data_IF_214116089115
#
_entry.id   IF_214116089115
#
_cell.length_a   1.000
_cell.length_b   1.000
_cell.length_c   1.000
_cell.angle_alpha   90.00
_cell.angle_beta   90.00
_cell.angle_gamma   90.00
#
_symmetry.space_group_name_H-M   'P 1'
#
loop_
_entity.id
_entity.type
_entity.pdbx_description
1 polymer ?
#
# COMPACT_ATOMS: atom_id res chain seq x y z
N UNK A 1 -21.06 12.21 -43.74
CA UNK A 1 -20.07 11.53 -42.87
C UNK A 1 -20.72 10.55 -42.10
N UNK A 2 -20.52 9.24 -42.25
CA UNK A 2 -21.49 8.37 -41.19
C UNK A 2 -21.43 8.83 -39.65
N UNK A 3 -21.92 8.84 -38.87
CA UNK A 3 -21.86 9.21 -37.20
C UNK A 3 -20.78 7.70 -36.83
N UNK A 4 -19.89 7.85 -36.25
CA UNK A 4 -19.65 6.53 -35.91
C UNK A 4 -19.91 6.27 -34.45
N UNK A 5 -20.71 5.63 -34.39
CA UNK A 5 -20.85 5.26 -33.02
C UNK A 5 -20.19 5.99 -31.52
N UNK A 6 -20.83 6.71 -30.79
CA UNK A 6 -20.33 7.11 -29.62
C UNK A 6 -19.10 6.58 -29.20
N UNK A 7 -19.34 5.29 -28.85
CA UNK A 7 -18.63 3.96 -28.06
C UNK A 7 -17.11 4.10 -28.65
N UNK A 8 -17.42 4.34 -30.24
CA UNK A 8 -15.70 3.80 -31.02
C UNK A 8 -14.98 5.34 -30.89
N UNK A 9 -15.73 6.64 -30.71
CA UNK A 9 -14.84 7.59 -30.79
C UNK A 9 -14.22 7.80 -29.48
N UNK A 10 -14.81 7.40 -28.20
CA UNK A 10 -14.78 7.48 -26.96
C UNK A 10 -13.54 6.51 -26.83
N UNK A 11 -13.43 4.96 -27.55
CA UNK A 11 -12.38 4.38 -27.25
C UNK A 11 -11.03 4.80 -27.96
N UNK A 12 -11.21 5.34 -29.25
CA UNK A 12 -10.62 6.31 -30.21
C UNK A 12 -9.51 7.40 -28.81
N UNK A 13 -10.33 8.54 -28.60
CA UNK A 13 -10.29 9.27 -27.13
C UNK A 13 -9.36 8.54 -26.72
N UNK A 14 -9.76 7.61 -25.59
CA UNK A 14 -9.08 6.49 -24.85
C UNK A 14 -7.41 6.27 -25.44
N UNK A 15 -7.74 5.40 -26.94
CA UNK A 15 -6.42 4.95 -27.22
C UNK A 15 -5.86 6.44 -27.37
N UNK A 16 -5.94 7.65 -28.15
CA UNK A 16 -5.03 8.71 -28.32
C UNK A 16 -4.23 9.21 -27.32
N UNK A 17 -5.41 9.16 -25.73
CA UNK A 17 -4.73 9.72 -24.76
C UNK A 17 -3.05 8.84 -23.68
N UNK A 18 -3.84 7.70 -24.12
CA UNK A 18 -2.58 6.45 -24.04
C UNK A 18 -1.42 6.85 -24.62
N UNK A 19 -1.29 6.81 -25.98
CA UNK A 19 -0.43 6.97 -26.80
C UNK A 19 0.13 8.26 -26.57
N UNK A 20 -0.59 9.60 -26.60
CA UNK A 20 -0.31 10.78 -26.15
C UNK A 20 0.81 10.35 -24.56
N UNK A 21 0.33 9.51 -23.84
CA UNK A 21 1.36 9.45 -22.44
C UNK A 21 2.49 8.25 -22.58
N UNK A 22 1.98 7.27 -23.80
CA UNK A 22 3.39 6.42 -24.34
C UNK A 22 4.26 8.11 -24.78
N UNK A 23 4.16 8.40 -25.32
CA UNK A 23 4.86 9.43 -26.07
C UNK A 23 5.83 10.26 -24.97
N UNK A 24 5.06 11.01 -24.09
CA UNK A 24 5.27 11.73 -23.28
C UNK A 24 6.67 10.69 -22.43
N UNK A 25 6.57 9.46 -22.51
CA UNK A 25 7.28 8.36 -21.34
C UNK A 25 8.43 8.86 -22.23
N UNK A 26 8.61 8.17 -23.41
CA UNK A 26 9.47 8.03 -24.84
C UNK A 26 10.38 9.57 -24.58
N UNK A 27 9.92 10.83 -24.81
CA UNK A 27 10.30 12.14 -24.17
C UNK A 27 11.40 12.29 -22.85
N UNK A 28 10.56 11.71 -22.01
CA UNK A 28 11.65 11.77 -20.73
C UNK A 28 12.53 10.58 -20.77
N UNK A 29 11.98 9.87 -21.54
CA UNK A 29 13.67 9.02 -21.21
C UNK A 29 15.03 9.34 -21.93
N UNK A 30 14.43 10.11 -23.08
CA UNK A 30 15.56 10.92 -24.02
C UNK A 30 16.02 11.90 -23.90
N UNK A 31 15.35 13.25 -22.43
CA UNK A 31 15.55 14.03 -22.09
C UNK A 31 15.98 14.39 -20.83
N UNK A 32 16.50 13.04 -20.09
CA UNK A 32 17.12 12.90 -18.43
C UNK A 32 15.95 12.83 -17.54
N UNK A 33 14.56 12.94 -18.19
CA UNK A 33 13.14 12.79 -17.10
C UNK A 33 12.96 13.93 -17.08
N UNK A 34 13.12 15.16 -17.97
CA UNK A 34 12.21 15.97 -18.34
C UNK A 34 11.39 16.17 -18.98
N UNK A 35 10.30 16.83 -18.53
CA UNK A 35 8.40 16.75 -19.05
C UNK A 35 8.69 17.43 -20.38
N UNK A 36 8.11 17.25 -21.46
CA UNK A 36 8.33 18.67 -22.75
C UNK A 36 7.59 19.97 -22.20
N UNK A 37 7.60 20.65 -22.89
CA UNK A 37 6.92 21.97 -22.30
C UNK A 37 5.54 22.55 -23.04
N UNK A 38 5.46 21.24 -24.12
CA UNK A 38 4.08 21.39 -24.79
C UNK A 38 3.46 20.28 -25.67
N UNK A 39 2.05 19.72 -26.12
CA UNK A 39 1.94 18.67 -26.56
C UNK A 39 2.84 18.90 -27.86
N UNK A 40 3.09 19.49 -28.70
CA UNK A 40 3.82 19.80 -29.81
C UNK A 40 5.04 18.74 -29.73
N UNK A 41 5.79 19.36 -28.61
CA UNK A 41 7.10 18.73 -28.38
C UNK A 41 6.80 17.48 -28.00
N UNK A 42 5.87 16.60 -28.09
CA UNK A 42 5.60 15.13 -28.56
C UNK A 42 5.04 14.28 -30.08
N UNK A 43 5.15 15.42 -30.63
CA UNK A 43 4.62 15.18 -32.62
C UNK A 43 5.96 14.31 -33.06
N UNK A 44 6.88 14.29 -32.45
CA UNK A 44 7.79 13.23 -33.17
C UNK A 44 8.30 11.83 -32.50
N UNK A 45 6.87 11.16 -31.52
CA UNK A 45 6.80 10.27 -30.57
C UNK A 45 5.67 9.90 -31.17
N UNK A 46 4.46 10.19 -31.11
CA UNK A 46 3.12 10.43 -31.61
C UNK A 46 2.95 9.94 -33.21
N UNK A 47 1.85 9.24 -33.76
CA UNK A 47 1.55 9.20 -34.64
C UNK A 47 0.74 10.09 -35.19
N UNK A 48 1.40 10.61 -36.89
CA UNK A 48 0.64 11.81 -37.50
C UNK A 48 -0.86 11.98 -37.36
N UNK A 49 -1.72 12.30 -36.90
CA UNK A 49 -2.95 12.82 -36.00
C UNK A 49 -3.53 12.42 -34.64
N UNK A 50 -2.92 11.71 -34.19
CA UNK A 50 -3.15 11.11 -32.81
C UNK A 50 -3.10 12.35 -31.65
N UNK A 51 -2.17 13.23 -31.79
CA UNK A 51 -2.45 14.86 -31.25
C UNK A 51 -3.00 15.72 -31.66
N UNK A 52 -4.03 16.26 -31.75
CA UNK A 52 -4.97 17.40 -31.75
C UNK A 52 -5.21 17.96 -30.78
N UNK A 53 -3.53 19.11 -30.16
CA UNK A 53 -3.80 20.53 -29.63
C UNK A 53 -5.52 21.31 -29.41
N UNK A 54 -5.88 21.37 -29.87
CA UNK A 54 -7.84 21.40 -30.08
C UNK A 54 -8.53 20.70 -29.45
N UNK A 55 -8.30 19.38 -29.31
CA UNK A 55 -9.01 18.21 -28.83
C UNK A 55 -8.49 18.25 -26.86
N UNK A 56 -6.92 17.86 -26.98
CA UNK A 56 -6.15 17.29 -25.82
C UNK A 56 -5.64 18.77 -25.04
N UNK A 57 -5.31 18.60 -23.66
CA UNK A 57 -5.04 19.50 -23.28
C UNK A 57 -3.96 19.19 -21.99
N UNK A 58 -3.01 19.57 -22.03
CA UNK A 58 -1.30 19.01 -21.37
C UNK A 58 -1.21 20.16 -20.46
N UNK A 59 -1.04 19.16 -19.07
CA UNK A 59 -0.62 20.08 -17.71
C UNK A 59 0.78 20.22 -17.26
N UNK A 60 1.60 19.12 -18.01
CA UNK A 60 3.11 19.27 -17.71
C UNK A 60 3.84 20.48 -18.49
N UNK A 61 5.73 20.89 -17.97
CA UNK A 61 6.27 21.50 -18.56
C UNK A 61 7.67 21.39 -18.62
N UNK A 62 8.34 21.78 -18.87
CA UNK A 62 9.95 21.56 -19.26
C UNK A 62 10.58 22.36 -18.35
N UNK A 63 10.18 22.47 -16.74
CA UNK A 63 10.68 22.88 -15.50
C UNK A 63 10.86 21.46 -14.44
N UNK A 64 9.76 20.47 -14.98
CA UNK A 64 9.64 19.38 -14.33
C UNK A 64 9.91 18.54 -14.48
N UNK A 65 10.58 17.25 -13.78
CA UNK A 65 11.42 16.07 -14.01
C UNK A 65 9.71 15.02 -13.74
N UNK A 66 10.19 13.91 -14.54
CA UNK A 66 9.35 12.17 -13.85
C UNK A 66 9.55 12.40 -12.20
N UNK A 67 10.43 12.65 -11.83
CA UNK A 67 10.97 11.89 -9.96
C UNK A 67 10.22 12.79 -9.64
N UNK A 68 9.97 14.23 -9.79
CA UNK A 68 9.25 15.07 -8.84
C UNK A 68 7.87 14.41 -8.73
N UNK A 69 7.07 14.23 -9.86
CA UNK A 69 5.79 13.87 -9.55
C UNK A 69 5.50 12.81 -8.77
N UNK A 70 5.34 13.25 -7.27
CA UNK A 70 4.39 12.31 -6.00
C UNK A 70 3.09 11.25 -6.50
N UNK A 71 3.20 10.32 -6.64
CA UNK A 71 2.02 9.68 -6.88
C UNK A 71 1.32 10.18 -8.44
N UNK A 72 1.68 9.60 -8.98
CA UNK A 72 2.01 9.64 -10.43
C UNK A 72 0.95 8.72 -10.96
N UNK A 73 0.38 7.54 -10.32
CA UNK A 73 -1.51 7.32 -10.50
C UNK A 73 -2.63 8.16 -10.28
N UNK A 74 -2.35 9.21 -9.76
CA UNK A 74 -3.41 10.67 -9.24
C UNK A 74 -3.50 11.84 -10.26
N UNK A 75 -2.19 11.90 -10.48
CA UNK A 75 -1.87 13.40 -11.57
C UNK A 75 -2.27 13.05 -12.99
N UNK A 76 -3.49 13.98 -13.30
CA UNK A 76 -3.52 14.24 -14.55
C UNK A 76 -2.51 15.01 -15.08
N UNK A 77 -2.47 14.35 -16.37
CA UNK A 77 -0.95 15.18 -17.22
C UNK A 77 -1.57 15.42 -18.98
N UNK A 78 -2.40 14.66 -19.05
CA UNK A 78 -3.24 14.94 -20.47
C UNK A 78 -4.58 14.44 -20.12
N UNK A 79 -5.66 15.34 -20.93
CA UNK A 79 -6.89 15.08 -20.80
C UNK A 79 -7.61 15.67 -22.24
N UNK A 80 -8.73 15.55 -22.26
CA UNK A 80 -9.69 15.47 -23.32
C UNK A 80 -10.54 17.21 -23.36
N UNK A 81 -10.40 18.25 -23.56
CA UNK A 81 -11.24 18.94 -23.17
C UNK A 81 -12.70 18.90 -23.02
N UNK A 82 -13.03 19.36 -21.63
CA UNK A 82 -14.17 19.26 -21.14
C UNK A 82 -15.40 19.26 -22.16
N UNK A 83 -15.72 20.41 -22.78
CA UNK A 83 -17.06 20.54 -23.61
C UNK A 83 -17.07 19.10 -24.97
N UNK A 84 -16.09 18.84 -24.71
CA UNK A 84 -15.52 17.56 -25.92
C UNK A 84 -16.10 16.11 -25.09
N UNK A 85 -17.06 16.20 -24.14
CA UNK A 85 -17.43 15.16 -23.19
C UNK A 85 -18.40 13.81 -23.94
N UNK A 86 -18.06 12.63 -23.71
CA UNK A 86 -19.03 11.90 -24.39
C UNK A 86 -20.35 11.32 -23.40
N UNK A 87 -21.33 11.52 -23.98
CA UNK A 87 -22.41 10.85 -23.49
C UNK A 87 -22.25 9.30 -23.23
N UNK A 88 -22.22 8.47 -22.32
CA UNK A 88 -21.93 6.87 -22.32
C UNK A 88 -23.29 6.65 -21.52
N UNK A 89 -23.97 5.59 -22.51
CA UNK A 89 -24.57 4.35 -21.93
C UNK A 89 -24.16 3.82 -20.38
N UNK A 90 -24.62 3.96 -19.37
CA UNK A 90 -24.76 3.18 -18.42
C UNK A 90 -24.28 1.59 -18.40
N UNK A 91 -23.44 0.69 -17.76
CA UNK A 91 -22.97 -0.46 -17.83
C UNK A 91 -22.46 -1.10 -16.75
N UNK A 92 -22.12 -2.02 -16.68
CA UNK A 92 -20.81 -2.80 -15.26
C UNK A 92 -20.07 -2.13 -14.74
N UNK A 93 -19.28 -0.86 -15.49
CA UNK A 93 -18.24 -0.64 -15.23
C UNK A 93 -18.44 1.40 -15.04
N UNK A 94 -19.70 1.69 -15.66
CA UNK A 94 -20.13 3.19 -15.23
C UNK A 94 -21.53 3.48 -15.14
N UNK A 95 -21.79 4.32 -14.81
CA UNK A 95 -22.73 4.95 -13.76
C UNK A 95 -23.60 5.50 -15.46
N UNK A 96 -23.18 5.54 -16.22
CA UNK A 96 -23.70 6.79 -17.62
C UNK A 96 -23.55 7.49 -17.69
N UNK A 97 -23.83 8.18 -18.83
CA UNK A 97 -23.91 10.14 -18.55
C UNK A 97 -22.78 10.62 -19.53
N UNK A 98 -22.05 11.80 -19.37
CA UNK A 98 -21.33 12.37 -19.75
C UNK A 98 -19.78 11.92 -19.00
N UNK A 99 -18.47 11.49 -20.15
CA UNK A 99 -17.29 10.99 -19.64
C UNK A 99 -16.47 11.73 -20.30
N UNK A 100 -15.01 11.76 -19.43
CA UNK A 100 -13.92 12.36 -20.15
C UNK A 100 -12.85 11.61 -19.72
N UNK A 101 -11.90 11.31 -21.07
CA UNK A 101 -10.83 10.61 -20.82
C UNK A 101 -9.76 11.31 -20.32
N UNK A 102 -8.85 10.80 -19.05
CA UNK A 102 -8.15 11.71 -18.31
C UNK A 102 -6.84 10.44 -18.41
N UNK A 103 -5.92 10.78 -18.66
CA UNK A 103 -4.46 9.96 -18.98
C UNK A 103 -3.55 10.66 -17.45
N UNK A 104 -3.04 9.55 -16.91
CA UNK A 104 -2.35 10.06 -15.79
C UNK A 104 -0.95 10.03 -15.54
N UNK A 105 0.15 10.25 -15.04
CA UNK A 105 1.14 10.52 -15.21
C UNK A 105 2.37 8.97 -15.06
N UNK A 106 1.69 7.99 -14.57
CA UNK A 106 1.95 6.80 -14.37
C UNK A 106 1.61 5.74 -16.21
N UNK A 107 0.56 6.39 -17.24
CA UNK A 107 0.70 5.92 -18.08
C UNK A 107 -1.02 5.34 -18.25
N UNK A 108 -1.88 5.23 -17.48
CA UNK A 108 -2.97 4.34 -17.16
C UNK A 108 -3.96 5.99 -17.98
N UNK A 109 -4.87 5.51 -18.21
CA UNK A 109 -6.37 6.20 -18.57
C UNK A 109 -7.09 6.07 -18.42
N UNK A 110 -8.53 7.26 -17.36
CA UNK A 110 -9.73 6.47 -16.83
C UNK A 110 -10.88 7.52 -17.80
N UNK A 111 -11.76 7.21 -18.01
CA UNK A 111 -12.85 7.79 -17.94
C UNK A 111 -13.55 8.57 -16.70
N UNK A 112 -13.69 9.75 -16.58
CA UNK A 112 -14.28 10.81 -15.49
C UNK A 112 -15.17 11.45 -15.84
N UNK A 113 -16.61 11.19 -14.90
CA UNK A 113 -17.53 12.51 -15.05
C UNK A 113 -16.67 13.76 -15.15
N UNK A 114 -17.35 14.99 -15.67
CA UNK A 114 -16.41 16.01 -15.81
C UNK A 114 -16.85 16.96 -14.63
N UNK A 115 -17.28 16.89 -13.45
CA UNK A 115 -16.97 17.15 -12.64
C UNK A 115 -15.45 17.00 -11.64
N UNK A 116 -15.80 15.45 -11.54
CA UNK A 116 -14.82 14.46 -11.13
C UNK A 116 -13.37 15.11 -11.84
N UNK A 117 -13.53 15.11 -13.40
CA UNK A 117 -12.45 15.40 -14.38
C UNK A 117 -11.72 16.84 -13.96
N UNK A 118 -12.52 17.68 -13.64
CA UNK A 118 -12.09 19.00 -13.47
C UNK A 118 -11.51 19.03 -12.30
N UNK A 119 -12.05 18.30 -11.56
CA UNK A 119 -11.41 18.41 -10.51
C UNK A 119 -9.96 17.92 -10.46
N UNK A 120 -9.57 16.82 -10.70
CA UNK A 120 -8.77 16.09 -10.95
C UNK A 120 -7.28 17.08 -12.04
N UNK A 121 -7.91 17.66 -12.88
CA UNK A 121 -7.43 18.48 -13.57
C UNK A 121 -7.10 20.08 -12.92
N UNK A 122 -7.63 20.43 -11.99
CA UNK A 122 -7.55 21.54 -11.01
C UNK A 122 -6.27 21.31 -9.84
N UNK A 123 -6.62 19.72 -9.48
CA UNK A 123 -5.29 19.61 -8.20
C UNK A 123 -4.02 19.40 -8.80
N UNK A 124 -4.11 19.23 -10.24
CA UNK A 124 -2.83 18.47 -11.37
C UNK A 124 -2.25 19.37 -11.64
N UNK A 125 -3.24 20.76 -11.87
CA UNK A 125 -2.10 21.67 -12.80
C UNK A 125 -1.91 22.56 -11.11
N UNK A 126 -2.40 22.54 -10.45
CA UNK A 126 -2.17 23.00 -9.27
C UNK A 126 -0.32 22.27 -8.51
N UNK A 127 -0.68 21.31 -8.62
CA UNK A 127 0.67 20.38 -8.40
C UNK A 127 2.31 21.15 -9.09
N UNK A 128 1.52 20.63 -11.01
CA UNK A 128 2.26 21.36 -11.86
C UNK A 128 2.96 22.81 -11.49
N UNK A 129 1.88 23.96 -11.61
CA UNK A 129 2.58 25.11 -10.98
C UNK A 129 2.98 24.97 -9.60
N UNK A 130 3.02 24.71 -8.84
CA UNK A 130 3.59 24.82 -7.44
C UNK A 130 4.94 24.17 -7.73
N UNK A 131 5.23 23.12 -8.55
CA UNK A 131 6.40 22.42 -8.95
C UNK A 131 7.58 23.00 -9.67
N UNK A 132 6.82 23.78 -10.97
CA UNK A 132 7.81 24.59 -11.24
C UNK A 132 8.34 25.75 -11.01
N UNK A 133 7.45 26.27 -9.64
CA UNK A 133 7.88 27.28 -8.98
C UNK A 133 8.58 27.34 -7.90
N UNK A 134 8.95 25.69 -7.61
CA UNK A 134 9.65 25.56 -6.74
C UNK A 134 8.98 25.71 -5.17
N UNK A 135 7.52 25.58 -5.25
CA UNK A 135 6.29 25.91 -3.91
C UNK A 135 6.11 24.62 -3.56
N UNK A 136 6.01 25.18 -2.16
CA UNK A 136 4.66 24.05 -1.16
C UNK A 136 3.39 23.23 -2.40
N UNK A 137 3.17 22.42 -2.22
CA UNK A 137 2.95 21.49 -3.39
C UNK A 137 1.26 21.72 -2.34
N UNK A 138 -0.34 20.98 -3.02
CA UNK A 138 -1.30 21.36 -2.32
C UNK A 138 -1.30 20.92 -1.38
N UNK A 139 -2.44 20.67 -0.61
CA UNK A 139 -2.53 20.22 0.76
C UNK A 139 -2.07 18.94 0.84
N UNK A 140 -3.29 17.78 -0.03
CA UNK A 140 -3.17 16.93 -0.01
C UNK A 140 -1.76 16.24 -0.30
N UNK A 141 -1.06 16.52 -1.39
CA UNK A 141 0.56 16.14 -2.00
C UNK A 141 1.27 16.44 -1.04
N UNK A 142 1.23 18.01 -0.34
CA UNK A 142 2.18 18.14 0.47
C UNK A 142 2.16 17.18 1.65
N UNK A 143 0.76 17.03 2.55
CA UNK A 143 0.92 16.16 3.86
C UNK A 143 1.23 14.69 3.18
N UNK A 144 1.19 13.84 2.12
CA UNK A 144 1.89 12.81 1.78
C UNK A 144 3.29 12.92 1.80
N UNK A 145 3.61 14.08 0.98
CA UNK A 145 5.31 14.42 0.94
C UNK A 145 6.01 14.03 2.15
N UNK A 146 5.06 15.31 3.10
CA UNK A 146 5.06 15.24 4.73
C UNK A 146 5.43 13.53 5.38
N UNK A 147 4.49 12.59 5.07
CA UNK A 147 4.43 11.65 5.82
C UNK A 147 5.31 10.64 5.35
N UNK A 148 5.80 11.08 4.35
CA UNK A 148 7.12 10.30 3.83
C UNK A 148 8.65 10.51 4.51
N UNK A 149 8.78 11.63 4.56
CA UNK A 149 9.79 12.22 5.82
C UNK A 149 9.85 12.32 6.75
N UNK A 150 8.80 11.90 7.32
CA UNK A 150 8.08 11.86 8.75
C UNK A 150 8.83 9.97 8.84
N UNK A 151 8.30 9.45 7.91
CA UNK A 151 8.66 8.07 7.66
C UNK A 151 10.04 7.82 7.78
N UNK A 152 10.87 8.48 6.92
CA UNK A 152 11.96 8.42 7.05
C UNK A 152 13.00 8.94 8.07
N UNK A 153 12.30 9.67 9.00
CA UNK A 153 12.74 10.30 10.36
C UNK A 153 12.66 9.22 11.53
N UNK A 154 11.68 8.65 11.47
CA UNK A 154 11.40 7.40 11.66
C UNK A 154 11.70 6.35 12.07
N UNK A 155 12.64 5.52 10.91
CA UNK A 155 13.50 4.56 10.27
C UNK A 155 15.11 5.20 10.79
N UNK A 156 15.44 6.59 10.68
CA UNK A 156 16.48 6.74 11.37
C UNK A 156 16.68 7.26 12.43
N UNK A 157 15.42 7.37 13.19
CA UNK A 157 15.04 7.21 15.00
C UNK A 157 15.61 5.68 15.58
N UNK A 158 14.62 5.21 14.40
CA UNK A 158 15.02 3.62 14.80
C UNK A 158 16.19 3.09 15.23
N UNK A 159 17.02 3.23 14.01
CA UNK A 159 18.56 2.90 13.68
C UNK A 159 19.55 3.49 14.79
N UNK A 160 19.14 4.37 15.36
CA UNK A 160 20.02 5.31 16.29
C UNK A 160 19.27 4.50 17.80
N UNK A 161 18.28 4.10 18.01
CA UNK A 161 17.71 3.52 19.42
C UNK A 161 17.22 2.28 18.84
N UNK A 162 18.51 1.36 19.06
CA UNK A 162 18.21 -0.39 18.37
C UNK A 162 16.88 -0.44 18.09
N UNK A 163 16.51 -0.13 16.98
CA UNK A 163 15.10 -0.73 16.47
C UNK A 163 13.95 0.30 17.12
N UNK A 164 14.02 0.47 18.05
CA UNK A 164 12.75 0.88 18.71
C UNK A 164 12.20 2.53 18.20
N UNK A 165 10.72 1.89 18.47
CA UNK A 165 10.32 3.21 18.29
C UNK A 165 10.30 4.84 19.23
N UNK A 166 9.83 5.86 18.42
CA UNK A 166 9.92 7.13 19.70
C UNK A 166 8.91 6.78 20.74
N UNK A 167 9.01 7.64 21.66
CA UNK A 167 7.97 7.63 22.49
C UNK A 167 7.06 8.47 22.77
N UNK A 168 7.52 9.44 21.25
CA UNK A 168 6.66 10.92 21.01
C UNK A 168 6.96 11.51 19.51
N UNK A 169 6.45 11.83 18.37
CA UNK A 169 6.58 12.02 17.36
C UNK A 169 7.70 13.38 17.50
N UNK A 170 7.65 14.50 18.65
CA UNK A 170 8.51 15.48 19.04
C UNK A 170 9.86 14.89 18.75
N UNK A 171 10.48 13.64 19.07
CA UNK A 171 11.31 13.03 19.09
C UNK A 171 12.11 12.74 18.03
N UNK A 172 11.13 12.57 16.47
CA UNK A 172 12.01 12.13 15.21
C UNK A 172 12.30 13.74 14.91
N UNK A 173 11.99 14.95 15.39
CA UNK A 173 11.52 16.14 14.32
C UNK A 173 13.51 16.26 14.50
N UNK A 174 14.40 15.82 15.18
CA UNK A 174 16.35 16.00 14.99
C UNK A 174 16.71 15.20 13.98
N UNK A 175 15.77 14.00 13.10
CA UNK A 175 16.14 12.80 12.09
C UNK A 175 15.30 13.34 11.54
N UNK A 176 14.69 14.48 10.65
CA UNK A 176 14.44 14.97 9.37
C UNK A 176 15.21 15.03 8.65
N UNK A 177 15.59 14.49 7.78
CA UNK A 177 16.41 14.66 6.99
C UNK A 177 16.97 15.91 5.83
N UNK A 178 18.20 15.95 5.98
CA UNK A 178 18.17 17.49 4.77
C UNK A 178 17.63 17.31 3.56
N UNK A 179 17.41 18.87 3.01
CA UNK A 179 16.58 18.39 1.72
C UNK A 179 16.62 20.00 0.92
N UNK A 180 16.69 20.47 -0.36
CA UNK A 180 16.55 21.61 -0.22
C UNK A 180 15.66 22.20 0.06
N UNK A 181 14.27 21.90 0.53
CA UNK A 181 13.21 22.52 1.04
C UNK A 181 13.17 22.27 2.66
N UNK A 182 13.88 21.41 3.45
CA UNK A 182 14.48 21.54 4.67
C UNK A 182 15.39 21.23 5.31
N UNK A 183 16.00 23.20 5.69
CA UNK A 183 17.64 23.17 5.85
C UNK A 183 17.91 23.71 6.82
N UNK A 184 16.56 24.30 7.57
CA UNK A 184 16.80 24.55 8.70
C UNK A 184 16.27 24.20 10.06
N UNK A 185 16.42 24.02 11.23
CA UNK A 185 15.18 23.57 12.35
C UNK A 185 14.04 23.81 12.22
N UNK A 186 13.80 25.12 11.61
CA UNK A 186 12.64 25.43 11.35
C UNK A 186 11.47 24.62 10.51
N UNK A 187 12.61 24.74 8.89
CA UNK A 187 11.74 24.19 8.11
C UNK A 187 11.31 22.77 8.07
N UNK A 188 12.91 22.02 8.87
CA UNK A 188 12.17 20.31 9.46
C UNK A 188 10.96 20.37 10.49
N UNK A 189 10.90 21.30 11.12
CA UNK A 189 9.68 21.14 11.94
C UNK A 189 8.25 21.31 11.62
N UNK A 190 8.43 22.05 10.56
CA UNK A 190 7.16 22.57 9.71
C UNK A 190 6.91 21.15 9.15
N UNK A 191 7.72 20.30 8.60
CA UNK A 191 7.12 18.61 7.99
C UNK A 191 5.85 18.53 9.04
N UNK A 192 6.15 18.18 10.29
CA UNK A 192 5.53 18.05 11.20
C UNK A 192 3.93 18.97 11.57
N UNK A 193 4.08 19.57 10.82
CA UNK A 193 2.33 20.09 10.48
C UNK A 193 2.13 20.01 9.03
N UNK A 194 0.64 20.31 9.48
CA UNK A 194 -0.11 20.22 7.84
C UNK A 194 0.37 21.76 6.96
N UNK A 195 0.11 21.57 5.55
CA UNK A 195 0.26 22.89 4.85
C UNK A 195 -0.65 23.73 5.48
N UNK A 196 -1.77 23.69 5.91
CA UNK A 196 -2.91 24.47 6.15
C UNK A 196 -2.48 25.08 7.98
N UNK A 197 -2.19 24.09 8.63
CA UNK A 197 -1.74 24.68 10.41
C UNK A 197 -0.12 25.04 10.11
N UNK A 198 0.44 25.12 9.53
CA UNK A 198 1.74 25.80 9.01
C UNK A 198 1.75 27.20 9.20
N UNK A 199 0.57 27.80 8.06
CA UNK A 199 0.13 29.25 7.74
C UNK A 199 -0.52 30.08 8.86
N UNK A 200 -0.78 28.70 10.03
CA UNK A 200 -1.67 29.83 11.56
C UNK A 200 -1.06 28.98 12.72
N UNK A 201 0.46 28.87 12.58
CA UNK A 201 1.72 28.05 13.46
C UNK A 201 2.48 29.07 13.60
N UNK A 202 3.01 29.61 14.53
CA UNK A 202 4.27 30.56 14.29
C UNK A 202 5.20 29.77 15.43
N UNK A 203 6.41 29.11 14.24
CA UNK A 203 7.39 28.55 13.76
C UNK A 203 8.51 29.47 15.00
N UNK A 204 9.25 28.40 16.28
CA UNK A 204 9.89 28.50 17.18
C UNK A 204 11.39 29.04 15.78
N UNK A 205 12.42 29.49 16.06
CA UNK A 205 13.60 29.54 15.37
C UNK A 205 14.32 28.33 15.75
N UNK A 206 14.15 27.97 17.57
CA UNK A 206 14.74 26.68 17.70
C UNK A 206 13.57 25.92 18.37
N UNK A 207 12.89 25.13 17.46
CA UNK A 207 11.48 23.89 17.91
C UNK A 207 12.06 23.15 18.77
N UNK A 208 11.58 22.53 19.58
CA UNK A 208 11.86 21.27 20.52
C UNK A 208 10.76 20.80 20.48
N UNK A 209 11.29 19.05 20.57
CA UNK A 209 10.48 17.79 20.84
C UNK A 209 8.92 18.16 21.55
N UNK A 210 9.03 19.20 22.31
CA UNK A 210 7.68 19.20 23.27
C UNK A 210 7.07 20.11 22.56
N UNK A 211 7.57 21.22 22.31
CA UNK A 211 7.08 22.38 21.10
C UNK A 211 6.27 21.38 19.81
N UNK A 212 7.32 20.23 19.14
CA UNK A 212 6.57 19.58 18.59
C UNK A 212 5.28 18.62 18.45
N UNK A 213 4.76 18.04 19.89
CA UNK A 213 4.07 17.11 20.11
C UNK A 213 3.13 18.27 20.41
N UNK A 214 3.07 19.29 21.38
CA UNK A 214 2.12 20.34 21.05
C UNK A 214 0.92 21.09 19.86
N UNK A 215 1.97 20.98 18.88
CA UNK A 215 1.55 21.81 18.02
C UNK A 215 1.45 20.71 16.84
N UNK A 216 1.91 19.64 16.65
CA UNK A 216 2.13 18.56 15.06
C UNK A 216 0.64 18.80 14.58
N UNK A 217 0.22 18.58 13.74
CA UNK A 217 -1.06 18.23 12.64
C UNK A 217 -1.51 16.56 13.06
N UNK A 218 -0.55 15.61 13.30
CA UNK A 218 -0.74 14.36 13.08
C UNK A 218 -1.22 14.00 14.37
N UNK A 219 -1.43 12.63 14.92
CA UNK A 219 -1.58 11.84 15.94
C UNK A 219 -0.68 10.88 15.92
N UNK A 220 0.15 10.38 16.82
CA UNK A 220 1.40 9.47 16.59
C UNK A 220 0.76 7.95 17.36
N UNK A 221 0.46 7.00 16.97
CA UNK A 221 0.51 5.66 17.84
C UNK A 221 1.20 4.77 18.08
N UNK A 222 2.49 4.76 17.64
CA UNK A 222 3.60 4.13 18.54
C UNK A 222 4.35 4.52 20.18
N UNK A 223 5.53 3.44 20.47
CA UNK A 223 5.72 3.13 21.81
C UNK A 223 6.81 3.49 21.52
N UNK A 224 7.92 3.94 22.79
CA UNK A 224 9.25 3.82 22.66
C UNK A 224 9.71 2.38 23.09
N UNK A 225 8.46 1.44 23.55
CA UNK A 225 8.48 0.08 24.28
C UNK A 225 8.37 -1.08 22.42
N UNK A 226 8.49 -0.49 21.62
CA UNK A 226 8.16 -1.14 20.55
C UNK A 226 8.97 -1.10 19.53
N UNK A 227 9.76 -2.47 19.00
CA UNK A 227 10.74 -2.54 17.74
C UNK A 227 9.85 -2.54 16.91
N UNK A 228 10.78 -1.37 15.80
CA UNK A 228 9.66 -1.34 14.60
C UNK A 228 9.74 -3.01 13.64
N UNK A 229 10.56 -3.73 13.90
CA UNK A 229 10.70 -5.13 13.35
C UNK A 229 10.12 -6.39 13.56
N UNK A 230 9.36 -5.96 14.90
CA UNK A 230 8.89 -6.87 15.54
C UNK A 230 7.09 -6.58 15.53
N UNK A 231 6.73 -5.48 14.35
CA UNK A 231 5.74 -5.30 14.00
C UNK A 231 5.48 -6.27 12.49
N UNK A 232 4.38 -7.46 13.00
CA UNK A 232 4.30 -8.76 12.24
C UNK A 232 3.69 -8.49 10.63
N UNK A 233 2.69 -7.65 10.33
CA UNK A 233 2.48 -6.54 9.16
C UNK A 233 2.47 -5.29 9.12
N UNK A 234 3.60 -4.47 9.01
CA UNK A 234 3.58 -3.45 8.93
C UNK A 234 3.10 -2.49 7.64
N UNK A 235 2.79 -3.16 6.67
CA UNK A 235 1.78 -2.90 5.46
C UNK A 235 0.40 -2.17 6.54
N UNK A 236 -0.01 -2.71 7.46
CA UNK A 236 -1.16 -2.91 8.11
C UNK A 236 -1.33 -1.75 9.30
N UNK A 237 -0.11 -1.96 10.36
CA UNK A 237 -0.47 -1.15 11.30
C UNK A 237 -0.01 0.18 11.17
N UNK A 238 -0.82 1.19 11.46
CA UNK A 238 -0.82 2.71 11.46
C UNK A 238 0.43 3.24 12.72
N UNK A 239 1.38 3.99 12.02
CA UNK A 239 2.20 5.14 13.30
C UNK A 239 1.76 6.08 13.28
N UNK A 240 1.77 6.60 11.86
CA UNK A 240 0.97 7.99 12.38
C UNK A 240 -0.21 8.17 11.31
N UNK A 241 -0.76 9.40 11.31
CA UNK A 241 -2.36 9.55 11.13
C UNK A 241 -2.52 11.27 11.34
N UNK A 242 -3.34 12.02 10.06
CA UNK A 242 -3.57 13.24 10.39
C UNK A 242 -4.71 13.45 11.39
N UNK A 243 -4.59 14.34 12.11
CA UNK A 243 -5.56 14.62 13.00
C UNK A 243 -7.03 15.22 12.27
N UNK A 244 -8.27 14.43 12.65
CA UNK A 244 -9.30 14.96 12.26
C UNK A 244 -10.01 16.26 11.95
N UNK A 245 -10.09 17.20 12.66
CA UNK A 245 -9.87 18.41 12.55
C UNK A 245 -9.15 19.06 11.41
N UNK A 246 -7.98 18.52 10.94
CA UNK A 246 -7.32 18.76 9.64
C UNK A 246 -7.96 18.27 8.88
N UNK A 247 -8.65 16.80 8.62
CA UNK A 247 -9.18 16.37 7.95
C UNK A 247 -8.94 17.12 6.53
N UNK A 248 -8.93 17.01 5.05
CA UNK A 248 -9.16 17.36 4.16
C UNK A 248 -10.70 17.24 3.16
N UNK A 249 -11.07 18.06 2.49
CA UNK A 249 -12.30 17.43 1.55
C UNK A 249 -12.01 17.00 0.39
N UNK A 250 -12.37 15.73 -0.12
CA UNK A 250 -12.28 15.89 -1.46
C UNK A 250 -13.39 14.60 -1.79
N UNK A 251 -12.94 14.15 -2.97
CA UNK A 251 -14.54 13.49 -3.41
C UNK A 251 -13.88 11.66 -3.53
N UNK A 252 -15.07 11.41 -3.50
CA UNK A 252 -15.03 9.77 -3.95
C UNK A 252 -14.95 9.94 -5.43
N UNK A 253 -14.75 8.06 -6.23
CA UNK A 253 -15.17 8.37 -7.60
C UNK A 253 -16.22 8.41 -8.29
N UNK A 254 -17.24 8.49 -7.12
CA UNK A 254 -19.03 8.62 -7.71
C UNK A 254 -19.35 10.66 -7.14
N UNK A 255 -18.14 11.40 -7.31
CA UNK A 255 -18.20 12.84 -6.80
C UNK A 255 -18.97 13.06 -5.59
N UNK A 256 -19.24 12.49 -4.70
CA UNK A 256 -19.51 12.55 -3.60
C UNK A 256 -18.69 13.30 -2.49
N UNK A 257 -19.06 14.69 -1.82
CA UNK A 257 -18.10 15.33 -0.78
C UNK A 257 -17.54 14.11 -0.36
N UNK A 258 -16.31 13.90 0.30
CA UNK A 258 -15.96 13.18 1.85
C UNK A 258 -14.69 13.71 2.63
N UNK A 259 -14.71 13.21 3.81
CA UNK A 259 -13.60 13.97 4.71
C UNK A 259 -12.15 13.06 4.55
N UNK A 260 -10.70 13.18 4.40
CA UNK A 260 -10.39 12.36 4.19
C UNK A 260 -8.75 13.06 5.14
N UNK A 261 -7.78 11.50 5.86
CA UNK A 261 -6.75 12.09 6.42
C UNK A 261 -5.52 11.25 5.88
N UNK A 262 -4.33 11.78 5.80
CA UNK A 262 -3.07 11.28 5.54
C UNK A 262 -2.68 10.13 6.67
N UNK A 263 -2.60 9.06 6.26
CA UNK A 263 -2.10 7.76 7.17
C UNK A 263 -0.59 7.36 6.15
N UNK A 264 0.31 6.80 7.24
CA UNK A 264 1.20 6.54 7.62
C UNK A 264 1.30 5.19 8.00
N UNK A 265 1.78 4.09 7.39
CA UNK A 265 1.93 2.54 7.99
C UNK A 265 3.77 2.06 8.24
N UNK A 266 3.20 1.13 9.50
CA UNK A 266 4.94 0.85 9.76
C UNK A 266 5.80 0.75 8.49
N UNK A 267 5.42 0.26 7.55
CA UNK A 267 6.03 -0.26 6.43
C UNK A 267 6.30 0.70 5.22
N UNK A 268 6.19 2.42 5.98
CA UNK A 268 6.65 3.37 4.99
C UNK A 268 5.30 3.61 4.45
N UNK A 269 4.58 2.85 3.92
CA UNK A 269 3.45 3.30 2.89
C UNK A 269 2.72 4.64 3.46
N UNK A 270 2.38 5.43 2.76
CA UNK A 270 1.67 6.66 2.86
C UNK A 270 0.48 7.11 1.84
N UNK A 271 -0.52 6.44 2.22
CA UNK A 271 -2.02 6.99 1.59
C UNK A 271 -2.74 8.39 2.34
N UNK A 272 -3.82 8.33 1.58
CA UNK A 272 -5.36 9.19 2.18
C UNK A 272 -6.41 8.46 2.10
N UNK A 273 -7.05 8.22 3.10
CA UNK A 273 -8.30 7.45 3.64
C UNK A 273 -9.20 8.32 3.94
N UNK A 274 -10.98 7.41 4.30
CA UNK A 274 -12.02 8.29 4.62
C UNK A 274 -11.51 8.06 6.60
N UNK A 275 -11.96 9.56 6.79
CA UNK A 275 -11.80 9.75 8.32
C UNK A 275 -12.73 8.27 9.17
N UNK A 276 -13.59 7.82 8.77
CA UNK A 276 -14.22 6.59 9.14
C UNK A 276 -13.26 5.39 9.38
N UNK A 277 -12.65 5.06 7.66
CA UNK A 277 -11.90 4.15 7.95
C UNK A 277 -10.27 4.45 8.62
N UNK A 278 -9.83 5.63 8.75
CA UNK A 278 -8.27 5.98 9.41
C UNK A 278 -8.61 5.75 10.97
N UNK A 279 -9.77 5.98 11.16
CA UNK A 279 -10.05 5.85 12.86
C UNK A 279 -10.21 4.33 13.14
N UNK A 280 -11.31 3.26 12.04
CA UNK A 280 -11.28 1.89 13.06
C UNK A 280 -9.42 1.11 12.56
N UNK A 281 -8.99 1.45 11.69
CA UNK A 281 -7.83 1.36 10.97
C UNK A 281 -6.35 1.92 12.41
N UNK A 282 -6.71 2.64 13.40
CA UNK A 282 -5.83 3.20 14.04
C UNK A 282 -6.15 2.53 15.50
N UNK A 283 -7.31 2.57 15.94
CA UNK A 283 -8.17 1.54 16.58
C UNK A 283 -7.39 0.00 17.00
N UNK A 284 -7.59 -0.58 15.59
CA UNK A 284 -6.65 -1.75 15.10
C UNK A 284 -5.45 -1.71 15.38
N UNK A 285 -5.03 -0.65 15.10
CA UNK A 285 -3.11 -0.63 15.27
C UNK A 285 -3.13 -0.46 16.54
N UNK A 286 -3.55 -0.08 17.49
CA UNK A 286 -3.41 0.72 18.68
C UNK A 286 -3.42 -0.93 19.55
N UNK A 287 -4.49 -1.73 19.13
CA UNK A 287 -4.20 -2.79 19.66
C UNK A 287 -3.18 -3.45 19.23
N UNK A 288 -2.72 -3.64 18.39
CA UNK A 288 -1.63 -4.74 18.19
C UNK A 288 -0.63 -4.36 18.59
N UNK A 289 0.06 -3.00 18.41
CA UNK A 289 0.98 -1.91 19.70
C UNK A 289 1.09 -1.89 20.89
N UNK A 290 -0.23 -2.19 21.30
CA UNK A 290 -0.79 -2.60 22.86
C UNK A 290 -0.52 -3.70 23.66
N UNK A 291 -0.57 -4.88 22.26
CA UNK A 291 -0.28 -6.38 22.93
C UNK A 291 1.78 -6.53 22.64
N UNK A 292 2.23 -6.08 21.81
CA UNK A 292 3.51 -5.99 21.46
C UNK A 292 4.19 -5.62 22.87
N UNK A 293 3.77 -4.29 23.48
CA UNK A 293 3.94 -3.72 24.50
C UNK A 293 3.85 -4.50 25.45
N UNK A 294 2.85 -4.88 25.91
CA UNK A 294 2.42 -5.75 27.00
C UNK A 294 2.62 -7.44 27.20
N UNK A 295 3.46 -7.88 25.78
CA UNK A 295 3.79 -9.39 25.87
C UNK A 295 2.50 -10.34 25.97
N UNK A 296 1.34 -9.00 25.58
CA UNK A 296 -0.10 -10.48 25.52
C UNK A 296 0.40 -10.90 23.54
N UNK A 297 -0.46 -11.89 23.54
CA UNK A 297 -0.62 -12.87 22.19
C UNK A 297 -1.23 -11.33 21.27
N UNK A 298 -0.98 -11.28 19.89
CA UNK A 298 -1.35 -10.62 19.20
C UNK A 298 -2.83 -10.60 19.22
N UNK A 299 -3.69 -9.82 18.37
CA UNK A 299 -5.22 -9.95 17.90
C UNK A 299 -4.92 -11.46 16.79
N UNK A 300 -5.75 -12.41 16.86
CA UNK A 300 -5.54 -14.01 16.22
C UNK A 300 -5.56 -13.71 14.42
N UNK A 301 -5.52 -12.53 13.96
CA UNK A 301 -4.92 -12.20 12.38
C UNK A 301 -3.00 -12.18 12.23
N UNK A 302 -3.03 -11.09 13.22
CA UNK A 302 -1.51 -10.78 13.25
C UNK A 302 -1.17 -12.31 13.73
N UNK A 303 -1.37 -12.69 15.11
CA UNK A 303 -0.85 -14.03 15.16
C UNK A 303 -0.74 -15.21 13.92
N UNK A 304 -1.85 -15.65 13.23
CA UNK A 304 -2.16 -16.48 11.97
C UNK A 304 -0.91 -15.78 10.98
N UNK A 305 -0.80 -14.37 10.91
CA UNK A 305 0.35 -13.69 9.68
C UNK A 305 1.27 -13.83 10.76
N UNK A 306 1.87 -14.01 11.65
CA UNK A 306 2.86 -14.28 11.90
C UNK A 306 3.45 -15.62 11.54
N UNK A 307 2.85 -16.60 12.07
CA UNK A 307 2.94 -17.93 11.68
C UNK A 307 2.77 -18.92 10.55
N UNK A 308 2.25 -18.05 9.89
CA UNK A 308 2.54 -18.61 8.28
C UNK A 308 3.69 -18.10 8.07
N UNK A 309 4.81 -16.44 8.06
CA UNK A 309 5.66 -16.20 7.69
C UNK A 309 6.77 -17.34 8.29
N UNK A 310 6.75 -17.56 9.69
CA UNK A 310 7.71 -18.57 10.53
C UNK A 310 7.76 -19.85 9.20
N UNK A 311 6.56 -20.53 9.57
CA UNK A 311 6.39 -21.88 8.45
C UNK A 311 6.48 -21.71 7.79
N UNK A 312 6.23 -20.81 6.49
CA UNK A 312 6.94 -20.59 5.32
C UNK A 312 8.78 -20.20 5.22
N UNK A 313 9.08 -19.91 5.98
CA UNK A 313 10.61 -19.51 6.32
C UNK A 313 10.91 -20.92 6.39
N UNK A 314 10.15 -21.92 7.44
CA UNK A 314 10.83 -23.12 7.38
C UNK A 314 10.74 -24.14 6.41
N UNK A 315 9.47 -24.43 5.64
CA UNK A 315 9.68 -24.69 4.29
C UNK A 315 10.67 -24.72 3.52
N UNK A 316 11.14 -23.23 3.53
CA UNK A 316 11.80 -22.62 2.65
C UNK A 316 13.59 -23.77 3.37
N UNK A 317 14.12 -23.57 4.31
CA UNK A 317 14.96 -24.00 5.13
C UNK A 317 15.03 -25.13 5.06
N UNK A 318 13.88 -26.16 4.74
CA UNK A 318 13.61 -27.38 5.15
C UNK A 318 14.45 -27.63 3.53
N UNK A 319 13.59 -26.89 2.06
CA UNK A 319 13.76 -27.62 0.79
C UNK A 319 15.24 -27.33 0.74
N UNK A 320 16.00 -26.06 1.26
CA UNK A 320 17.43 -26.03 0.86
C UNK A 320 18.29 -26.87 1.64
N UNK A 321 18.01 -27.81 2.95
CA UNK A 321 18.49 -29.24 3.59
C UNK A 321 18.14 -30.53 2.95
N UNK A 322 17.05 -30.50 1.68
CA UNK A 322 16.56 -31.53 0.71
C UNK A 322 16.54 -31.15 -0.46
N UNK A 323 17.65 -31.49 -0.65
CA UNK A 323 18.56 -31.20 -2.51
C UNK A 323 16.87 -30.32 -3.08
N UNK A 324 16.73 -29.11 -2.39
CA UNK A 324 15.67 -28.45 -3.17
C UNK A 324 14.00 -29.08 -3.15
N UNK A 325 13.98 -30.11 -2.50
CA UNK A 325 12.44 -30.93 -2.68
C UNK A 325 11.65 -30.44 -1.45
N UNK A 326 10.56 -30.35 -1.47
CA UNK A 326 9.35 -29.75 -0.35
C UNK A 326 9.21 -30.92 0.72
N UNK A 327 8.93 -30.34 1.83
CA UNK A 327 8.79 -31.35 3.05
C UNK A 327 7.14 -32.21 2.62
N UNK A 328 7.12 -33.64 2.90
CA UNK A 328 6.25 -34.67 3.05
C UNK A 328 4.56 -34.04 3.59
N UNK A 329 4.94 -33.95 5.26
CA UNK A 329 4.05 -33.15 5.57
C UNK A 329 4.79 -31.77 6.37
N UNK A 330 4.14 -30.79 6.96
CA UNK A 330 4.54 -29.89 7.41
C UNK A 330 5.40 -30.17 9.16
N UNK A 331 4.84 -31.25 9.62
CA UNK A 331 5.59 -31.28 10.82
C UNK A 331 7.05 -31.69 10.29
N UNK A 332 7.50 -31.75 9.13
CA UNK A 332 8.67 -32.36 8.76
C UNK A 332 10.17 -31.23 9.08
N UNK A 333 9.12 -29.93 9.37
CA UNK A 333 10.00 -28.35 9.38
C UNK A 333 10.29 -28.00 10.54
N UNK A 334 9.42 -28.76 11.65
CA UNK A 334 10.50 -28.54 12.97
C UNK A 334 11.94 -28.10 13.75
N UNK A 335 12.48 -28.93 12.78
CA UNK A 335 14.11 -28.94 12.78
C UNK A 335 14.57 -27.99 11.61
N UNK A 336 13.74 -27.57 10.81
CA UNK A 336 13.93 -26.23 10.24
C UNK A 336 13.62 -24.61 10.61
N UNK A 337 12.72 -25.05 11.57
CA UNK A 337 12.31 -23.42 12.38
C UNK A 337 13.80 -22.68 12.79
N UNK A 338 13.18 -21.33 13.02
CA UNK A 338 14.10 -20.67 13.62
C UNK A 338 14.86 -20.96 14.62
N UNK A 339 16.41 -21.12 14.99
CA UNK A 339 16.87 -21.00 16.58
C UNK A 339 16.83 -20.90 17.58
N UNK A 340 16.46 -18.66 16.99
CA UNK A 340 15.90 -18.10 18.13
C UNK A 340 14.56 -17.92 18.98
N UNK A 341 14.02 -18.66 17.87
CA UNK A 341 12.57 -18.91 18.54
C UNK A 341 12.74 -19.54 19.84
N UNK A 342 11.53 -19.19 20.99
CA UNK A 342 11.26 -19.72 22.14
C UNK A 342 10.64 -21.52 21.74
N UNK A 343 10.77 -22.09 22.77
CA UNK A 343 10.41 -23.28 23.01
C UNK A 343 8.41 -23.36 22.90
N UNK A 344 8.02 -22.24 23.58
CA UNK A 344 6.44 -21.95 23.33
C UNK A 344 6.21 -21.35 22.16
N UNK A 345 6.69 -20.46 21.05
CA UNK A 345 6.94 -19.55 20.12
C UNK A 345 6.76 -21.36 19.31
N UNK A 346 7.50 -21.95 19.17
CA UNK A 346 8.09 -23.54 18.34
C UNK A 346 6.95 -24.07 18.25
N UNK A 347 6.09 -23.96 19.53
CA UNK A 347 4.46 -25.19 19.08
C UNK A 347 3.33 -24.33 18.93
N UNK A 348 3.42 -23.16 19.28
CA UNK A 348 2.13 -22.18 19.10
C UNK A 348 2.20 -21.46 17.31
N UNK A 349 3.08 -22.07 16.30
CA UNK A 349 3.30 -21.71 15.11
C UNK A 349 2.47 -22.66 14.09
N UNK A 350 2.21 -24.03 14.79
CA UNK A 350 1.38 -24.63 14.40
C UNK A 350 0.23 -24.99 14.50
N UNK A 351 -0.16 -24.05 15.73
CA UNK A 351 -1.26 -23.98 16.61
C UNK A 351 -1.89 -22.88 16.66
N UNK A 352 -3.18 -22.52 16.22
CA UNK A 352 -4.03 -21.44 16.47
C UNK A 352 -4.05 -21.00 18.06
N UNK A 353 -3.93 -20.31 18.37
CA UNK A 353 -4.72 -19.30 20.10
C UNK A 353 -6.01 -20.10 20.44
N UNK A 354 -6.72 -20.11 19.31
CA UNK A 354 -8.16 -20.85 19.69
C UNK A 354 -7.92 -22.54 19.57
N UNK A 355 -7.05 -23.25 18.97
CA UNK A 355 -6.91 -24.38 19.41
C UNK A 355 -6.06 -24.70 20.55
N UNK A 356 -4.87 -23.64 21.03
CA UNK A 356 -4.27 -24.47 21.89
C UNK A 356 -5.29 -24.64 23.58
N UNK A 357 -4.47 -25.60 23.88
CA UNK A 357 -4.75 -26.58 24.96
C UNK A 357 -3.88 -26.27 26.55
N UNK A 358 -4.15 -26.00 27.78
CA UNK A 358 -3.77 -26.54 28.62
C UNK A 358 -2.59 -27.86 28.56
N UNK A 359 -1.70 -27.93 28.54
CA UNK A 359 -0.41 -28.86 28.43
C UNK A 359 0.26 -29.10 27.39
N UNK A 360 -0.09 -28.24 25.97
CA UNK A 360 0.53 -28.64 24.71
C UNK A 360 1.99 -28.38 24.88
N UNK A 361 2.40 -26.95 26.05
CA UNK A 361 3.81 -27.08 25.71
C UNK A 361 4.76 -27.77 26.66
N UNK A 362 4.07 -28.91 26.87
CA UNK A 362 4.53 -30.17 27.84
C UNK A 362 5.06 -30.93 27.36
N UNK A 363 4.52 -31.27 26.20
CA UNK A 363 4.78 -32.06 25.51
C UNK A 363 5.64 -31.88 24.17
N UNK A 364 6.66 -32.94 23.94
CA UNK A 364 7.80 -32.68 22.69
C UNK A 364 6.89 -32.64 21.51
N UNK A 365 7.57 -31.15 20.99
CA UNK A 365 7.25 -30.78 19.29
C UNK A 365 7.89 -31.71 18.63
N UNK A 366 6.90 -32.52 18.06
CA UNK A 366 7.61 -33.56 16.91
C UNK A 366 6.75 -33.79 15.76
N UNK A 367 7.04 -34.50 14.72
CA UNK A 367 6.10 -34.32 13.41
C UNK A 367 5.00 -35.08 13.41
N UNK A 368 4.81 -35.89 14.36
CA UNK A 368 4.00 -36.82 14.34
C UNK A 368 2.97 -35.55 15.43
N UNK A 369 3.18 -34.98 16.74
CA UNK A 369 2.82 -33.92 17.08
C UNK A 369 1.86 -33.16 16.29
N UNK A 370 2.94 -32.13 15.03
CA UNK A 370 1.94 -31.26 14.35
C UNK A 370 1.39 -32.08 13.61
N UNK A 371 1.61 -33.09 13.56
CA UNK A 371 0.14 -33.88 12.66
C UNK A 371 -0.72 -33.90 13.06
N UNK A 372 -1.11 -34.34 14.11
CA UNK A 372 -2.43 -34.10 15.06
C UNK A 372 -2.63 -33.35 15.48
N UNK A 373 -1.82 -32.12 15.63
CA UNK A 373 -2.57 -30.89 16.37
C UNK A 373 -2.28 -29.38 15.03
N UNK A 374 -1.79 -29.73 14.59
CA UNK A 374 -1.84 -28.53 13.52
C UNK A 374 -3.20 -28.03 12.96
N UNK A 375 -2.92 -26.39 12.76
CA UNK A 375 -4.21 -25.45 12.38
C UNK A 375 -3.77 -25.00 11.28
N UNK A 376 -3.18 -25.45 10.17
CA UNK A 376 -2.88 -25.37 8.77
C UNK A 376 -2.65 -26.52 8.00
N UNK A 377 -3.21 -26.13 6.94
CA UNK A 377 -3.17 -26.90 5.42
C UNK A 377 -2.18 -26.37 4.61
N UNK A 378 -1.36 -27.84 4.66
CA UNK A 378 -0.15 -27.90 3.88
C UNK A 378 0.05 -28.41 2.32
N UNK A 379 -0.01 -27.75 1.35
CA UNK A 379 -0.47 -28.20 -0.23
C UNK A 379 0.57 -29.26 -0.83
N UNK A 380 1.80 -29.12 -0.40
CA UNK A 380 3.21 -29.21 -1.15
C UNK A 380 3.73 -30.81 -1.41
N UNK A 381 4.31 -31.05 -1.96
CA UNK A 381 4.41 -32.66 -2.43
C UNK A 381 6.30 -32.94 -2.06
N UNK A 382 6.34 -34.05 -1.84
CA UNK A 382 7.70 -34.41 -1.59
C UNK A 382 8.76 -34.38 -3.05
N UNK A 383 7.89 -35.00 -3.73
CA UNK A 383 8.37 -34.86 -5.17
C UNK A 383 8.49 -33.40 -6.06
N UNK A 384 8.20 -32.60 -5.46
CA UNK A 384 8.27 -31.15 -6.26
C UNK A 384 9.57 -30.33 -5.74
N UNK A 385 9.95 -29.89 -6.73
CA UNK A 385 10.87 -28.91 -6.09
C UNK A 385 10.69 -27.25 -5.76
N UNK A 386 11.16 -26.71 -4.32
CA UNK A 386 10.66 -25.31 -4.12
C UNK A 386 10.74 -24.48 -5.17
N UNK A 387 11.86 -24.17 -5.92
CA UNK A 387 11.55 -23.68 -7.31
C UNK A 387 10.95 -23.64 -8.30
N UNK A 388 10.35 -24.74 -8.56
CA UNK A 388 9.42 -24.72 -9.24
C UNK A 388 7.95 -24.56 -9.04
N UNK A 389 7.61 -24.05 -7.69
CA UNK A 389 6.36 -23.88 -6.99
C UNK A 389 6.27 -22.51 -6.84
N UNK A 390 8.07 -21.60 -6.33
CA UNK A 390 8.04 -20.67 -6.71
C UNK A 390 7.64 -19.73 -8.13
N UNK A 391 8.49 -20.60 -9.07
CA UNK A 391 8.25 -19.85 -10.71
C UNK A 391 6.87 -20.14 -11.65
N UNK A 392 6.10 -20.75 -10.47
CA UNK A 392 4.34 -20.87 -10.53
C UNK A 392 3.57 -19.84 -9.91
N UNK A 393 4.48 -19.24 -8.97
CA UNK A 393 3.42 -18.63 -8.10
C UNK A 393 2.39 -19.52 -7.17
N UNK A 394 2.44 -20.56 -6.64
CA UNK A 394 1.16 -21.02 -6.58
C UNK A 394 1.13 -21.41 -4.79
N UNK A 395 0.18 -20.94 -3.98
CA UNK A 395 0.58 -21.01 -3.05
C UNK A 395 0.57 -22.20 -1.99
N UNK A 396 1.43 -22.18 -0.95
CA UNK A 396 2.14 -23.48 0.02
C UNK A 396 0.90 -23.94 0.98
N UNK A 397 0.73 -22.68 1.84
CA UNK A 397 0.05 -22.87 3.03
C UNK A 397 -0.95 -22.17 3.58
N UNK A 398 -1.84 -22.42 3.65
CA UNK A 398 -3.48 -21.74 4.14
C UNK A 398 -3.32 -22.12 5.99
N UNK A 399 -4.15 -21.14 6.43
CA UNK A 399 -4.46 -20.90 7.77
C UNK A 399 -5.81 -21.91 7.77
N UNK A 400 -6.34 -22.57 8.95
CA UNK A 400 -6.88 -23.64 8.61
C UNK A 400 -7.64 -23.98 10.30
N UNK A 401 -8.90 -24.53 9.98
CA UNK A 401 -9.78 -25.07 9.19
C UNK A 401 -10.39 -23.85 8.43
N UNK A 402 -10.63 -24.41 6.81
CA UNK A 402 -11.01 -23.37 6.14
C UNK A 402 -11.89 -22.40 6.08
N UNK A 403 -12.67 -22.91 7.28
CA UNK A 403 -13.94 -21.72 8.05
C UNK A 403 -13.86 -21.51 9.17
N UNK A 404 -12.17 -21.04 9.84
CA UNK A 404 -11.63 -19.71 10.27
C UNK A 404 -11.37 -18.67 9.92
N UNK A 405 -12.48 -18.19 9.69
CA UNK A 405 -12.26 -16.82 8.73
C UNK A 405 -11.82 -15.71 9.63
N UNK A 406 -10.73 -14.77 9.06
CA UNK A 406 -10.66 -13.48 10.10
C UNK A 406 -11.29 -12.04 9.84
N UNK A 407 -11.81 -11.72 10.73
CA UNK A 407 -12.26 -10.34 9.77
C UNK A 407 -11.80 -9.53 9.79
N UNK A 408 -11.08 -9.12 8.24
CA UNK A 408 -10.24 -8.09 7.84
C UNK A 408 -10.83 -6.55 7.59
N UNK A 409 -10.82 -5.86 8.10
CA UNK A 409 -10.83 -4.29 8.24
C UNK A 409 -10.42 -4.04 6.88
N UNK A 410 -11.02 -3.75 6.01
CA UNK A 410 -11.74 -2.85 4.56
C UNK A 410 -12.19 -1.77 4.53
N UNK A 411 -11.75 -0.44 3.44
CA UNK A 411 -12.42 0.72 3.13
C UNK A 411 -14.16 -0.30 2.03
N UNK A 412 -14.83 -0.13 2.61
CA UNK A 412 -16.44 -0.33 1.47
C UNK A 412 -16.27 0.47 0.11
N UNK A 413 -16.76 0.22 -0.57
CA UNK A 413 -17.34 0.81 -1.66
C UNK A 413 -17.80 2.70 -1.83
N UNK A 414 -18.56 2.59 -0.69
CA UNK A 414 -19.14 4.12 0.24
C UNK A 414 -18.34 4.54 1.05
N UNK A 415 -16.55 3.88 0.97
CA UNK A 415 -15.11 4.86 1.69
C UNK A 415 -15.88 4.34 3.56
N UNK A 416 -17.26 3.55 3.85
CA UNK A 416 -16.88 3.46 5.31
C UNK A 416 -16.04 2.03 5.52
N UNK A 417 -15.57 1.98 7.04
CA UNK A 417 -15.26 0.53 7.50
C UNK A 417 -16.17 -0.65 6.99
N UNK A 418 -15.54 -1.67 6.70
CA UNK A 418 -15.96 -2.82 6.43
C UNK A 418 -15.53 -3.82 6.65
N UNK A 419 -16.04 -5.07 7.23
CA UNK A 419 -14.56 -6.12 7.21
C UNK A 419 -15.38 -7.69 6.27
N UNK A 420 -14.36 -8.02 5.93
CA UNK A 420 -14.48 -8.84 5.02
C UNK A 420 -13.96 -10.16 5.58
N UNK A 421 -14.43 -11.11 5.53
CA UNK A 421 -14.00 -12.44 6.02
C UNK A 421 -12.85 -13.34 4.98
N UNK A 422 -11.83 -13.31 5.65
CA UNK A 422 -10.70 -13.65 5.04
C UNK A 422 -10.03 -15.02 5.84
N UNK A 423 -9.18 -15.92 4.48
CA UNK A 423 -8.51 -16.72 4.87
C UNK A 423 -6.91 -16.33 4.50
N UNK A 424 -5.83 -15.95 5.47
CA UNK A 424 -4.49 -16.35 5.39
C UNK A 424 -4.28 -17.44 4.36
N UNK A 425 -3.53 -17.19 3.36
CA UNK A 425 -2.65 -17.87 2.74
C UNK A 425 -1.18 -17.43 2.68
N UNK A 426 -0.14 -18.18 2.79
CA UNK A 426 1.32 -17.98 2.55
C UNK A 426 1.88 -18.62 1.16
N UNK A 427 2.26 -17.63 0.34
CA UNK A 427 3.39 -18.23 -0.98
C UNK A 427 4.52 -18.38 -0.63
N UNK A 428 5.55 -19.12 -1.85
CA UNK A 428 6.40 -19.55 -1.85
C UNK A 428 7.61 -18.49 -1.69
N UNK A 429 6.94 -17.46 -1.94
CA UNK A 429 7.97 -15.80 -1.72
C UNK A 429 8.10 -15.48 0.08
N UNK A 430 7.53 -16.51 0.73
CA UNK A 430 7.74 -15.68 2.07
C UNK A 430 5.96 -14.89 2.33
N UNK A 431 5.26 -14.06 1.49
CA UNK A 431 4.54 -13.06 0.97
C UNK A 431 3.29 -14.37 1.97
N UNK A 432 2.43 -13.50 2.98
CA UNK A 432 1.18 -13.80 3.27
C UNK A 432 0.04 -13.06 2.66
N UNK A 433 -0.65 -13.32 2.34
CA UNK A 433 -2.01 -12.34 1.69
C UNK A 433 -3.21 -13.36 2.40
N UNK A 434 -3.95 -12.03 2.57
CA UNK A 434 -5.63 -12.76 2.93
C UNK A 434 -6.35 -12.55 1.71
N UNK A 435 -6.99 -14.26 1.72
CA UNK A 435 -7.81 -13.86 0.37
C UNK A 435 -9.88 -13.71 0.94
N UNK A 436 -10.23 -13.43 0.45
CA UNK A 436 -11.60 -13.75 0.58
C UNK A 436 -12.19 -15.46 0.52
N UNK A 437 -12.82 -15.40 1.98
CA UNK A 437 -13.23 -16.86 2.12
C UNK A 437 -13.88 -17.55 0.91
N UNK A 438 -14.90 -16.67 0.68
CA UNK A 438 -16.05 -17.71 -0.43
C UNK A 438 -15.08 -18.21 -1.29
N UNK A 439 -13.55 -17.30 -1.87
CA UNK A 439 -12.59 -17.68 -2.98
C UNK A 439 -11.32 -18.51 -2.65
N UNK A 440 -11.36 -18.85 -1.80
CA UNK A 440 -10.14 -19.96 -0.77
C UNK A 440 -10.07 -21.15 -1.29
N UNK A 441 -11.72 -21.82 -1.21
CA UNK A 441 -11.93 -23.20 -1.81
C UNK A 441 -11.28 -23.25 -3.32
N UNK A 442 -11.44 -22.43 -4.05
CA UNK A 442 -11.11 -22.41 -5.62
C UNK A 442 -9.85 -22.15 -5.62
N UNK A 443 -9.24 -21.51 -5.17
CA UNK A 443 -8.03 -21.17 -5.32
C UNK A 443 -6.67 -22.25 -4.65
N UNK A 444 -7.46 -22.72 -3.44
CA UNK A 444 -6.90 -24.42 -3.09
C UNK A 444 -6.81 -25.28 -4.09
N UNK A 445 -7.59 -25.33 -4.37
CA UNK A 445 -8.13 -26.55 -5.63
C UNK A 445 -6.55 -26.40 -6.73
N UNK A 446 -6.93 -25.17 -7.20
CA UNK A 446 -5.91 -24.88 -8.62
C UNK A 446 -4.66 -25.29 -8.23
N UNK A 447 -3.80 -24.49 -6.77
CA UNK A 447 -2.92 -24.92 -6.46
C UNK A 447 -2.78 -26.40 -6.11
N UNK A 448 -3.51 -26.84 -5.27
CA UNK A 448 -3.26 -28.17 -5.76
C UNK A 448 -3.16 -29.29 -6.86
N UNK A 449 -3.88 -28.84 -7.82
CA UNK A 449 -3.30 -29.33 -9.31
C UNK A 449 -2.53 -29.17 -10.13
N UNK A 450 -1.73 -27.38 -9.52
CA UNK A 450 -0.81 -27.69 -10.52
C UNK A 450 0.33 -28.00 -9.56
N UNK A 451 0.56 -28.18 -7.91
CA UNK A 451 1.41 -28.88 -7.30
C UNK A 451 1.32 -30.70 -8.14
N UNK A 452 0.49 -31.46 -8.00
CA UNK A 452 0.13 -32.12 -8.96
C UNK A 452 0.89 -32.71 -9.97
N UNK A 453 0.69 -31.93 -11.04
CA UNK A 453 0.97 -31.88 -12.72
C UNK A 453 2.72 -31.24 -12.14
N UNK A 454 2.90 -30.37 -11.11
CA UNK A 454 4.40 -30.85 -10.97
C UNK A 454 5.21 -31.87 -10.84
N UNK A 455 4.47 -33.02 -9.89
CA UNK A 455 5.19 -33.81 -9.48
C UNK A 455 4.96 -34.89 -10.37
N UNK A 456 4.03 -35.00 -11.48
CA UNK A 456 4.31 -35.98 -12.14
C UNK A 456 5.06 -35.79 -13.52
N UNK A 457 5.99 -34.91 -13.59
CA UNK A 457 7.20 -34.50 -14.23
C UNK A 457 8.29 -35.02 -13.76
#
# INVERSE_FOLDING_TARGET
MSAQPIREQSVQAMVAARNAMMALHMYAQEHDGTLPASLDDLARYARPGELDDSAFKYLGNDKITVEQLLDMSTLAVIHLDLSLAFDLPADEFSVGGLSVPVAYADGHVEMHPPEVARWIIDDSAAVFTALADGKELPERRQMLADLAIIHKALVAYCVNHDGHLPGSLGEVFPYVPDSPRHTTMTEKASVLLTPSQRKRTALPLEPTAEWMDRNTSYMYLGSAEVVLDDIVDPRRVLLVRTKDNLAIDWFTREGKPMKFVGVLHAAGNVSITSVPFARALGAESSEVLGAIVDGEGLPDYYDAFHDLRVLTGAIKRYAELHDGFLPAHLGDVVDALPDDLSAETRHSVFVTNQMMRPGFLEEELTSEWVHDHCSYVYIGDPRVQYSDVQKMGVQLLLHSPLNTVFPLLQEDANLDPSRMDVVLQAMPSGWVLPVDAEWVVQSVAESRQAIRELAER
#
